data_IF_429728817783
#
_entry.id   IF_429728817783
#
_cell.length_a   1.000
_cell.length_b   1.000
_cell.length_c   1.000
_cell.angle_alpha   90.00
_cell.angle_beta   90.00
_cell.angle_gamma   90.00
#
_symmetry.space_group_name_H-M   'P 1'
#
loop_
_entity.id
_entity.type
_entity.pdbx_description
1 polymer ?
#
# COMPACT_ATOMS: atom_id res chain seq x y z
N UNK A 1 -16.95 -12.97 -4.92
CA UNK A 1 -17.11 -12.21 -6.48
C UNK A 1 -17.84 -13.53 -7.39
N UNK A 2 -18.83 -12.86 -8.34
CA UNK A 2 -19.44 -13.86 -9.61
C UNK A 2 -18.77 -13.23 -10.51
N UNK A 3 -18.68 -13.95 -11.95
CA UNK A 3 -18.07 -13.75 -12.91
C UNK A 3 -18.81 -14.27 -14.27
N UNK A 4 -19.29 -14.05 -15.33
CA UNK A 4 -20.18 -14.46 -16.43
C UNK A 4 -19.64 -14.06 -17.72
N UNK A 5 -20.09 -14.73 -18.51
CA UNK A 5 -20.58 -13.93 -20.18
C UNK A 5 -21.23 -14.65 -20.64
N UNK A 6 -21.62 -14.07 -22.13
CA UNK A 6 -23.15 -14.89 -22.59
C UNK A 6 -22.53 -14.90 -24.79
N UNK A 7 -22.58 -15.37 -24.95
CA UNK A 7 -22.48 -15.66 -26.50
C UNK A 7 -23.86 -15.35 -27.08
N UNK A 8 -23.85 -13.91 -28.18
CA UNK A 8 -24.37 -13.73 -28.90
C UNK A 8 -24.42 -14.12 -30.66
N UNK A 9 -23.84 -15.06 -31.10
CA UNK A 9 -23.66 -14.77 -32.31
C UNK A 9 -24.77 -14.95 -33.32
N UNK A 10 -25.53 -15.41 -32.87
CA UNK A 10 -27.03 -15.78 -33.80
C UNK A 10 -28.13 -15.79 -32.84
N UNK A 11 -28.33 -15.03 -32.03
CA UNK A 11 -29.20 -14.45 -30.64
C UNK A 11 -29.82 -12.68 -31.03
N UNK A 12 -31.26 -12.75 -31.44
CA UNK A 12 -31.85 -11.95 -31.00
C UNK A 12 -32.37 -11.30 -29.45
N UNK A 13 -32.32 -10.68 -29.00
CA UNK A 13 -33.49 -10.55 -27.76
C UNK A 13 -35.25 -11.06 -27.68
N UNK A 14 -35.73 -11.23 -28.78
CA UNK A 14 -37.06 -11.74 -29.05
C UNK A 14 -36.49 -13.13 -29.65
N UNK A 15 -35.49 -13.94 -30.00
CA UNK A 15 -35.47 -15.55 -30.11
C UNK A 15 -35.73 -15.63 -28.56
N UNK A 16 -37.23 -16.59 -28.61
CA UNK A 16 -37.40 -17.24 -26.77
C UNK A 16 -36.74 -18.64 -26.24
N UNK A 17 -35.70 -18.46 -26.87
CA UNK A 17 -34.23 -19.29 -25.79
C UNK A 17 -33.31 -18.80 -25.36
N UNK A 18 -32.92 -18.72 -24.72
CA UNK A 18 -31.64 -18.65 -23.22
C UNK A 18 -30.43 -18.64 -24.59
N UNK A 19 -29.49 -17.56 -24.30
CA UNK A 19 -28.12 -17.72 -24.85
C UNK A 19 -27.26 -18.94 -24.79
N UNK A 20 -26.23 -19.22 -24.88
CA UNK A 20 -25.34 -19.57 -24.62
C UNK A 20 -24.84 -18.70 -23.61
N UNK A 21 -24.65 -19.14 -22.20
CA UNK A 21 -23.91 -18.80 -21.33
C UNK A 21 -23.03 -19.32 -20.37
N UNK A 22 -22.06 -18.69 -19.70
CA UNK A 22 -21.11 -19.24 -18.60
C UNK A 22 -20.92 -18.47 -17.35
N UNK A 23 -21.05 -18.62 -16.21
CA UNK A 23 -20.97 -18.01 -14.89
C UNK A 23 -20.05 -18.97 -13.99
N UNK A 24 -19.18 -18.55 -12.97
CA UNK A 24 -18.24 -18.94 -12.11
C UNK A 24 -18.36 -18.12 -11.00
N UNK A 25 -17.45 -18.54 -9.91
CA UNK A 25 -16.74 -17.73 -9.17
C UNK A 25 -15.71 -17.47 -8.84
N UNK A 26 -15.35 -17.02 -7.59
CA UNK A 26 -13.61 -16.26 -7.67
C UNK A 26 -13.44 -16.70 -6.53
N UNK A 27 -12.53 -17.05 -5.84
CA UNK A 27 -11.86 -17.53 -4.25
C UNK A 27 -10.70 -16.33 -4.59
N UNK A 28 -10.18 -16.16 -2.82
CA UNK A 28 -9.11 -15.36 -2.75
C UNK A 28 -8.86 -13.97 -3.42
N UNK A 29 -9.21 -12.70 -2.56
CA UNK A 29 -9.24 -11.78 -2.90
C UNK A 29 -9.55 -11.39 -4.44
N UNK A 30 -11.14 -11.24 -3.94
CA UNK A 30 -12.09 -11.21 -5.02
C UNK A 30 -12.07 -9.58 -5.18
N UNK A 31 -12.12 -8.89 -6.92
CA UNK A 31 -12.12 -7.58 -7.14
C UNK A 31 -13.20 -7.71 -8.28
N UNK A 32 -13.77 -6.67 -8.49
CA UNK A 32 -14.40 -6.63 -9.57
C UNK A 32 -13.81 -6.69 -10.78
N UNK A 33 -12.40 -6.28 -11.26
CA UNK A 33 -11.77 -6.32 -12.32
C UNK A 33 -10.81 -7.50 -12.39
N UNK A 34 -10.63 -8.58 -11.44
CA UNK A 34 -10.32 -10.44 -11.25
C UNK A 34 -12.03 -10.93 -11.98
N UNK A 35 -12.70 -10.54 -11.59
CA UNK A 35 -14.41 -11.07 -12.18
C UNK A 35 -13.81 -11.02 -13.68
N UNK A 36 -13.70 -9.77 -13.97
CA UNK A 36 -14.04 -9.38 -15.26
C UNK A 36 -13.05 -10.02 -16.10
N UNK A 37 -11.68 -10.33 -15.66
CA UNK A 37 -10.65 -11.06 -16.15
C UNK A 37 -10.86 -12.78 -16.58
N UNK A 38 -11.37 -13.14 -15.30
CA UNK A 38 -11.77 -14.53 -15.49
C UNK A 38 -13.13 -14.71 -16.42
N UNK A 39 -14.06 -13.80 -16.45
CA UNK A 39 -14.97 -13.39 -17.33
C UNK A 39 -14.12 -13.69 -19.15
N UNK A 40 -13.63 -13.15 -19.24
CA UNK A 40 -12.67 -12.76 -20.44
C UNK A 40 -11.89 -14.12 -20.97
N UNK A 41 -11.01 -14.96 -19.89
CA UNK A 41 -10.26 -16.31 -19.93
C UNK A 41 -10.98 -16.95 -19.97
N UNK A 42 -12.18 -17.62 -19.42
CA UNK A 42 -12.61 -18.50 -19.39
C UNK A 42 -13.97 -18.56 -20.64
N UNK A 43 -14.51 -17.30 -21.64
CA UNK A 43 -14.27 -17.42 -22.56
C UNK A 43 -13.84 -17.56 -23.98
N UNK A 44 -12.23 -17.17 -23.73
CA UNK A 44 -11.24 -17.52 -24.74
C UNK A 44 -10.71 -19.16 -24.39
N UNK A 45 -11.08 -19.92 -23.18
CA UNK A 45 -11.29 -21.03 -23.48
C UNK A 45 -12.25 -22.19 -23.84
N UNK A 46 -13.29 -21.48 -23.97
CA UNK A 46 -14.96 -21.68 -24.65
C UNK A 46 -14.87 -21.68 -26.19
N UNK A 47 -13.86 -21.15 -26.67
CA UNK A 47 -14.09 -20.73 -28.33
C UNK A 47 -13.05 -21.59 -28.98
N UNK A 48 -13.49 -22.14 -30.02
CA UNK A 48 -12.83 -22.62 -30.84
C UNK A 48 -11.47 -22.46 -31.20
N UNK A 49 -10.51 -23.36 -31.91
CA UNK A 49 -8.91 -23.01 -32.15
C UNK A 49 -9.22 -22.14 -33.60
N UNK A 50 -8.65 -21.83 -34.07
CA UNK A 50 -8.66 -20.35 -35.09
C UNK A 50 -9.84 -19.58 -35.52
N UNK A 51 -10.15 -19.17 -34.39
CA UNK A 51 -11.33 -18.77 -34.41
C UNK A 51 -10.76 -17.32 -34.10
N UNK A 52 -12.29 -16.21 -35.21
CA UNK A 52 -11.96 -14.51 -34.68
C UNK A 52 -13.24 -14.49 -33.03
N UNK A 53 -12.89 -13.67 -32.14
CA UNK A 53 -13.49 -13.68 -31.28
C UNK A 53 -13.79 -12.23 -30.60
N UNK A 54 -15.10 -11.63 -31.10
CA UNK A 54 -15.37 -10.09 -30.75
C UNK A 54 -15.76 -10.01 -29.13
N UNK A 55 -15.19 -8.92 -28.56
CA UNK A 55 -15.64 -9.08 -26.84
C UNK A 55 -15.94 -8.01 -26.45
N UNK A 56 -17.57 -7.81 -26.09
CA UNK A 56 -18.09 -6.57 -25.76
C UNK A 56 -17.72 -6.89 -24.56
N UNK A 57 -17.09 -5.11 -23.59
CA UNK A 57 -17.20 -5.01 -22.27
C UNK A 57 -17.09 -3.79 -21.94
N UNK A 58 -17.97 -2.89 -20.63
CA UNK A 58 -17.49 -2.16 -19.78
C UNK A 58 -16.39 -1.85 -19.18
N UNK A 59 -15.49 -2.95 -19.20
CA UNK A 59 -14.19 -2.57 -18.56
C UNK A 59 -13.25 -1.73 -18.82
N UNK A 60 -13.45 -0.90 -18.78
CA UNK A 60 -11.72 -0.08 -19.40
C UNK A 60 -10.65 -1.29 -19.15
N UNK A 61 -10.61 -1.01 -17.48
CA UNK A 61 -8.95 -1.88 -17.29
C UNK A 61 -8.92 -2.73 -17.84
N UNK A 62 -9.59 -4.09 -18.34
CA UNK A 62 -9.68 -5.13 -18.61
C UNK A 62 -9.00 -5.16 -20.22
N UNK A 63 -9.83 -3.85 -21.01
CA UNK A 63 -9.25 -3.69 -22.08
C UNK A 63 -8.26 -2.90 -22.16
N UNK A 64 -7.59 -2.03 -21.52
CA UNK A 64 -6.31 -1.57 -21.37
C UNK A 64 -5.29 -2.69 -21.07
N UNK A 65 -5.66 -3.63 -19.83
CA UNK A 65 -4.33 -4.23 -19.48
C UNK A 65 -4.41 -5.28 -20.34
N UNK A 66 -5.32 -5.81 -21.11
CA UNK A 66 -5.30 -6.90 -22.41
C UNK A 66 -4.25 -6.29 -23.65
N UNK A 67 -4.15 -4.82 -24.04
CA UNK A 67 -3.15 -5.02 -24.66
C UNK A 67 -2.16 -4.51 -24.32
N UNK A 68 -1.74 -4.40 -22.96
CA UNK A 68 -0.06 -4.40 -22.58
C UNK A 68 0.40 -5.84 -22.36
N UNK A 69 -0.63 -6.62 -21.81
CA UNK A 69 -0.36 -8.33 -22.06
C UNK A 69 -0.34 -8.59 -23.18
N UNK A 70 -0.97 -8.54 -24.25
CA UNK A 70 -0.84 -8.98 -25.51
C UNK A 70 0.34 -8.82 -26.59
N UNK A 71 0.86 -7.42 -26.23
CA UNK A 71 1.55 -6.64 -26.83
C UNK A 71 2.94 -7.62 -26.54
N UNK A 72 3.66 -8.15 -28.08
CA UNK A 72 4.74 -8.83 -27.43
C UNK A 72 6.35 -8.33 -27.15
N UNK A 73 5.83 -6.56 -26.84
CA UNK A 73 7.14 -6.25 -26.76
C UNK A 73 6.90 -5.60 -25.46
N UNK A 74 5.63 -6.01 -24.85
CA UNK A 74 6.06 -5.56 -22.82
C UNK A 74 6.75 -6.47 -22.32
N UNK A 75 7.82 -5.75 -21.96
CA UNK A 75 8.49 -6.73 -20.86
C UNK A 75 8.22 -7.56 -19.48
N UNK A 76 8.52 -8.45 -19.14
CA UNK A 76 8.30 -9.30 -17.95
C UNK A 76 8.15 -8.23 -16.93
N UNK A 77 9.00 -7.53 -16.49
CA UNK A 77 8.34 -6.72 -15.25
C UNK A 77 7.10 -5.80 -15.38
N UNK A 78 7.30 -5.91 -16.45
CA UNK A 78 5.49 -4.77 -16.74
C UNK A 78 4.46 -5.67 -16.49
N UNK A 79 4.45 -6.53 -17.00
CA UNK A 79 3.65 -7.63 -16.66
C UNK A 79 3.54 -8.60 -15.43
N UNK A 80 4.55 -8.60 -14.51
CA UNK A 80 4.39 -8.76 -13.47
C UNK A 80 4.44 -7.86 -12.50
N UNK A 81 3.77 -6.68 -12.64
CA UNK A 81 3.07 -5.43 -12.44
C UNK A 81 1.45 -5.64 -12.59
N UNK A 82 1.11 -6.16 -13.36
CA UNK A 82 0.05 -6.12 -13.62
C UNK A 82 -1.11 -7.11 -12.44
N UNK A 83 -2.19 -6.69 -12.21
CA UNK A 83 -2.75 -7.53 -11.42
C UNK A 83 -3.53 -8.43 -12.19
N UNK A 84 -3.44 -9.90 -11.26
CA UNK A 84 -4.06 -11.15 -11.70
C UNK A 84 -3.25 -11.75 -12.69
N UNK A 85 -2.13 -11.51 -12.90
CA UNK A 85 -1.26 -11.66 -14.02
C UNK A 85 -0.92 -13.47 -14.19
N UNK A 86 -1.56 -14.01 -13.26
CA UNK A 86 -1.74 -15.45 -13.44
C UNK A 86 -2.54 -15.87 -14.83
N UNK A 87 -3.62 -15.15 -14.49
CA UNK A 87 -4.87 -14.83 -15.63
C UNK A 87 -4.24 -13.93 -16.96
N UNK A 88 -3.88 -13.48 -16.96
CA UNK A 88 -3.14 -12.48 -18.11
C UNK A 88 -2.05 -13.67 -18.76
N UNK A 89 -1.13 -14.63 -18.16
CA UNK A 89 -0.52 -15.06 -18.64
C UNK A 89 -1.29 -16.27 -19.34
N UNK A 90 -1.81 -17.17 -18.62
CA UNK A 90 -2.65 -17.65 -19.39
C UNK A 90 -3.61 -17.44 -20.49
N UNK A 91 -3.87 -16.63 -20.54
CA UNK A 91 -4.73 -15.74 -21.78
C UNK A 91 -3.76 -15.80 -22.74
N UNK A 92 -2.86 -15.01 -22.52
CA UNK A 92 -1.62 -14.83 -23.93
C UNK A 92 -1.27 -15.97 -24.31
N UNK A 93 -0.94 -17.03 -23.67
CA UNK A 93 -1.12 -18.49 -23.82
C UNK A 93 -1.84 -18.97 -24.86
N UNK A 94 -3.08 -19.02 -24.38
CA UNK A 94 -4.16 -19.57 -25.14
C UNK A 94 -4.41 -18.72 -26.38
N UNK A 95 -4.54 -17.58 -26.43
CA UNK A 95 -4.75 -16.84 -27.53
C UNK A 95 -3.71 -17.49 -28.72
N UNK A 96 -2.04 -17.07 -28.34
CA UNK A 96 -0.86 -17.70 -28.98
C UNK A 96 -1.28 -19.38 -29.60
N UNK A 97 -1.42 -20.22 -28.83
CA UNK A 97 -2.05 -21.57 -28.89
C UNK A 97 -2.93 -22.35 -29.74
N UNK A 98 -4.15 -21.41 -30.28
CA UNK A 98 -5.18 -21.38 -30.32
C UNK A 98 -5.73 -20.52 -31.54
N UNK A 99 -4.51 -19.97 -32.21
CA UNK A 99 -4.36 -18.68 -33.19
C UNK A 99 -5.50 -17.85 -33.41
N UNK A 100 -5.98 -17.42 -32.18
CA UNK A 100 -7.46 -16.47 -31.79
C UNK A 100 -7.11 -14.98 -32.71
N UNK A 101 -7.64 -14.42 -33.29
CA UNK A 101 -7.90 -13.55 -33.17
C UNK A 101 -8.91 -12.90 -32.58
N UNK A 102 -8.12 -11.73 -31.32
CA UNK A 102 -9.23 -11.59 -29.79
C UNK A 102 -9.46 -9.56 -30.07
N UNK A 103 -10.62 -9.36 -30.44
CA UNK A 103 -10.97 -8.26 -30.19
C UNK A 103 -11.80 -6.97 -29.21
N UNK A 104 -11.59 -5.97 -28.15
CA UNK A 104 -11.88 -5.84 -27.33
C UNK A 104 -12.76 -4.50 -27.36
N UNK A 105 -14.36 -4.76 -27.43
CA UNK A 105 -14.80 -3.11 -27.79
C UNK A 105 -15.32 -2.74 -26.31
N UNK A 106 -15.18 -1.21 -26.20
CA UNK A 106 -15.95 -0.39 -24.94
C UNK A 106 -17.58 -0.38 -25.21
N UNK A 107 -18.28 -1.31 -23.92
CA UNK A 107 -19.39 -0.89 -23.75
C UNK A 107 -19.48 0.51 -22.77
N UNK A 108 -21.02 1.70 -23.03
CA UNK A 108 -21.32 2.45 -21.92
C UNK A 108 -21.80 1.67 -20.95
N UNK A 109 -21.01 1.83 -19.73
CA UNK A 109 -22.13 1.08 -18.19
C UNK A 109 -22.90 1.99 -18.53
N UNK A 110 -23.82 1.07 -17.56
CA UNK A 110 -25.38 1.85 -16.95
C UNK A 110 -26.15 2.47 -18.58
N UNK A 111 -25.78 1.60 -19.80
CA UNK A 111 -26.70 2.44 -20.74
C UNK A 111 -27.98 1.10 -21.03
N UNK A 112 -28.36 0.69 -20.32
CA UNK A 112 -30.10 -0.38 -20.65
C UNK A 112 -29.33 -1.15 -21.43
N UNK A 113 -28.01 -1.70 -21.73
CA UNK A 113 -27.67 -3.00 -23.15
C UNK A 113 -28.51 -4.11 -22.45
N UNK A 114 -29.24 -4.46 -22.84
CA UNK A 114 -30.54 -6.05 -22.71
C UNK A 114 -29.23 -7.19 -21.96
N UNK A 115 -28.18 -7.27 -22.99
CA UNK A 115 -27.01 -8.62 -23.10
C UNK A 115 -26.04 -8.02 -22.11
N UNK A 116 -26.22 -6.66 -21.72
CA UNK A 116 -25.00 -6.29 -20.91
C UNK A 116 -25.78 -6.73 -19.35
N UNK A 117 -26.96 -6.01 -18.98
CA UNK A 117 -27.52 -6.51 -17.78
C UNK A 117 -27.97 -7.98 -17.59
N UNK A 118 -28.41 -8.23 -18.51
CA UNK A 118 -28.40 -10.06 -18.64
C UNK A 118 -26.83 -10.82 -17.52
N UNK A 119 -25.52 -10.43 -18.28
CA UNK A 119 -24.35 -11.24 -17.89
C UNK A 119 -23.93 -10.27 -16.86
N UNK A 120 -24.65 -9.18 -16.19
CA UNK A 120 -24.25 -8.28 -14.73
C UNK A 120 -25.17 -9.44 -13.92
N UNK A 121 -26.56 -9.87 -14.13
CA UNK A 121 -27.50 -10.89 -13.54
C UNK A 121 -27.05 -12.15 -12.92
N UNK A 122 -26.16 -12.55 -14.37
CA UNK A 122 -25.94 -14.00 -14.03
C UNK A 122 -24.34 -14.20 -13.09
N UNK A 123 -23.52 -12.62 -13.15
CA UNK A 123 -22.30 -12.55 -12.70
C UNK A 123 -23.05 -12.24 -11.14
N UNK A 124 -24.08 -11.84 -11.23
CA UNK A 124 -24.38 -11.75 -9.29
C UNK A 124 -25.39 -12.96 -8.75
N UNK A 125 -25.50 -13.68 -9.75
CA UNK A 125 -26.00 -15.17 -9.56
C UNK A 125 -24.69 -15.96 -8.95
N UNK A 126 -24.10 -16.18 -9.74
CA UNK A 126 -22.68 -16.83 -9.62
C UNK A 126 -21.56 -16.84 -8.15
N UNK A 127 -22.20 -15.34 -7.79
CA UNK A 127 -21.22 -15.12 -6.33
C UNK A 127 -21.25 -16.50 -5.18
N UNK A 128 -22.54 -17.55 -5.37
CA UNK A 128 -22.51 -18.31 -4.12
C UNK A 128 -22.11 -19.95 -4.57
N UNK A 129 -21.29 -19.99 -6.36
CA UNK A 129 -21.13 -20.95 -6.69
C UNK A 129 -19.57 -21.45 -6.15
N UNK A 130 -18.83 -23.02 -6.74
CA UNK A 130 -17.61 -23.04 -5.93
C UNK A 130 -16.80 -22.25 -6.49
N UNK A 131 -15.29 -21.75 -5.92
CA UNK A 131 -14.82 -20.96 -6.94
C UNK A 131 -13.72 -21.64 -7.74
N UNK A 132 -13.11 -21.04 -8.56
CA UNK A 132 -12.48 -21.43 -9.55
C UNK A 132 -10.97 -20.94 -9.81
N UNK A 133 -10.14 -21.74 -9.18
CA UNK A 133 -8.34 -21.59 -9.07
C UNK A 133 -7.77 -21.63 -10.00
N UNK A 134 -6.89 -20.78 -11.05
CA UNK A 134 -5.77 -21.43 -11.57
C UNK A 134 -4.53 -21.84 -10.87
N UNK A 135 -4.56 -23.32 -11.42
CA UNK A 135 -3.36 -24.31 -10.74
C UNK A 135 -1.91 -23.39 -11.67
N UNK A 136 -1.03 -22.84 -10.43
CA UNK A 136 0.05 -21.42 -11.43
C UNK A 136 1.28 -22.59 -11.84
N UNK A 137 1.52 -23.87 -11.23
CA UNK A 137 2.03 -25.16 -11.51
C UNK A 137 2.53 -25.31 -13.07
N UNK A 138 1.60 -25.47 -14.00
CA UNK A 138 1.17 -25.57 -15.04
C UNK A 138 1.60 -24.50 -15.82
N UNK A 139 1.72 -23.49 -15.78
CA UNK A 139 1.85 -22.03 -16.40
C UNK A 139 3.15 -21.90 -17.05
N UNK A 140 3.24 -21.99 -18.22
CA UNK A 140 4.35 -22.21 -19.39
C UNK A 140 5.09 -20.73 -19.29
N UNK A 141 6.41 -21.15 -18.96
CA UNK A 141 7.09 -19.74 -18.75
C UNK A 141 7.45 -18.68 -16.89
N UNK A 142 6.41 -19.70 -16.02
CA UNK A 142 6.57 -19.10 -15.27
C UNK A 142 8.10 -19.86 -14.53
N UNK A 143 8.89 -19.22 -13.82
CA UNK A 143 9.98 -19.73 -13.17
C UNK A 143 9.21 -20.40 -11.58
N UNK A 144 8.73 -19.38 -11.22
CA UNK A 144 8.11 -19.86 -9.97
C UNK A 144 7.36 -18.87 -9.73
N UNK A 145 5.83 -19.07 -8.74
CA UNK A 145 4.85 -18.71 -8.64
C UNK A 145 4.84 -18.42 -7.27
N UNK A 146 4.95 -17.18 -6.45
CA UNK A 146 5.05 -16.98 -5.12
C UNK A 146 3.46 -17.15 -4.48
N UNK A 147 3.57 -18.28 -3.59
CA UNK A 147 2.04 -18.36 -2.64
C UNK A 147 2.18 -17.91 -1.68
N UNK A 148 0.80 -17.30 -1.19
CA UNK A 148 0.78 -16.14 0.38
C UNK A 148 0.64 -18.14 1.29
N UNK A 149 1.15 -17.64 2.04
CA UNK A 149 1.14 -18.82 3.15
C UNK A 149 0.14 -20.20 2.74
N UNK A 150 0.69 -20.53 1.59
CA UNK A 150 0.53 -22.16 1.08
C UNK A 150 -0.67 -22.51 0.81
N UNK A 151 -1.89 -20.71 0.82
CA UNK A 151 -3.27 -20.90 0.81
C UNK A 151 -3.39 -20.62 -0.50
N UNK A 152 -3.03 -19.77 -1.89
CA UNK A 152 -3.45 -19.11 -2.53
C UNK A 152 -2.04 -18.62 -3.12
N UNK A 153 -1.78 -18.50 -4.12
CA UNK A 153 -1.19 -17.95 -5.35
C UNK A 153 -1.19 -16.27 -5.44
N UNK A 154 -0.08 -16.05 -5.48
CA UNK A 154 0.10 -14.26 -4.94
C UNK A 154 0.07 -13.65 -6.84
N UNK A 155 -1.26 -13.82 -7.15
CA UNK A 155 -1.68 -13.07 -8.16
C UNK A 155 -1.38 -11.33 -9.02
N UNK A 156 -0.89 -10.49 -8.07
CA UNK A 156 -0.77 -9.41 -7.96
C UNK A 156 0.90 -8.69 -7.95
N UNK A 157 0.81 -7.63 -8.11
CA UNK A 157 2.59 -6.87 -8.12
C UNK A 157 3.41 -7.25 -6.79
N UNK A 158 4.07 -8.20 -6.82
CA UNK A 158 4.62 -9.19 -5.93
C UNK A 158 5.96 -7.94 -4.83
N UNK A 159 6.49 -6.76 -5.96
CA UNK A 159 6.94 -5.89 -5.14
C UNK A 159 6.14 -5.25 -4.18
N UNK A 160 5.31 -4.78 -5.02
CA UNK A 160 4.25 -3.93 -3.16
C UNK A 160 3.71 -4.90 -2.68
N UNK A 161 3.32 -6.13 -2.83
CA UNK A 161 2.80 -6.90 -1.61
C UNK A 161 4.18 -7.44 -0.78
N UNK A 162 5.13 -7.67 -0.95
CA UNK A 162 6.18 -7.86 -0.19
C UNK A 162 6.08 -6.20 0.69
N UNK A 163 6.35 -5.65 0.09
CA UNK A 163 6.64 -3.77 0.78
C UNK A 163 5.92 -4.01 2.08
N UNK A 164 4.12 -3.97 1.37
CA UNK A 164 3.06 -3.88 2.36
C UNK A 164 3.32 -4.95 3.41
N UNK A 165 3.91 -6.17 3.37
CA UNK A 165 4.15 -7.15 4.76
C UNK A 165 5.19 -6.28 5.06
N UNK A 166 6.62 -5.85 5.06
CA UNK A 166 7.49 -5.16 5.38
C UNK A 166 7.23 -4.22 6.23
N UNK A 167 6.08 -3.32 5.68
CA UNK A 167 5.53 -2.44 6.56
C UNK A 167 4.48 -2.38 7.55
N UNK A 168 3.72 -3.52 7.44
CA UNK A 168 2.84 -4.04 8.43
C UNK A 168 3.99 -4.71 9.85
N UNK A 169 4.57 -5.79 9.26
CA UNK A 169 6.02 -5.90 10.42
C UNK A 169 6.71 -4.81 10.97
N UNK A 170 7.10 -4.17 10.27
CA UNK A 170 8.05 -2.93 10.78
C UNK A 170 6.82 -1.95 11.53
N UNK A 171 5.56 -1.53 11.02
CA UNK A 171 4.67 -1.03 12.53
C UNK A 171 3.53 -1.88 13.74
N UNK A 172 4.35 -3.36 13.37
CA UNK A 172 4.43 -4.08 14.63
C UNK A 172 5.23 -3.97 15.64
N UNK A 173 6.45 -4.31 14.97
CA UNK A 173 7.46 -3.60 15.82
C UNK A 173 7.58 -2.75 16.48
N UNK A 174 6.85 -1.44 15.80
CA UNK A 174 6.55 0.30 16.19
C UNK A 174 5.66 0.06 17.44
N UNK A 175 4.47 -0.82 17.57
CA UNK A 175 3.56 -0.58 18.18
C UNK A 175 3.94 -1.21 19.58
N UNK A 176 4.85 -2.66 18.93
CA UNK A 176 5.36 -2.95 20.49
C UNK A 176 6.96 -2.02 21.51
N UNK A 177 6.66 -0.89 20.79
CA UNK A 177 7.90 -0.49 21.33
C UNK A 177 7.96 -0.03 22.86
N UNK A 178 8.44 -0.31 23.84
CA UNK A 178 8.57 0.15 25.36
C UNK A 178 8.18 1.27 25.60
N UNK A 179 8.99 1.94 25.23
CA UNK A 179 9.10 3.20 25.14
C UNK A 179 7.54 4.10 24.92
N UNK A 180 6.45 3.40 23.76
CA UNK A 180 5.38 3.88 23.39
C UNK A 180 4.33 3.23 24.42
N UNK A 181 4.52 2.25 25.33
CA UNK A 181 3.75 1.30 26.24
C UNK A 181 3.04 2.81 26.88
N UNK A 182 3.60 3.77 27.37
CA UNK A 182 2.52 5.04 28.42
C UNK A 182 1.60 5.97 27.73
N UNK A 183 1.65 5.89 26.16
CA UNK A 183 0.60 6.57 25.25
C UNK A 183 -0.53 5.21 25.03
N UNK A 184 -0.27 3.81 24.60
CA UNK A 184 -0.94 2.98 24.11
C UNK A 184 -1.84 2.21 25.64
N UNK A 185 -1.61 2.68 26.85
CA UNK A 185 -1.76 2.15 28.15
C UNK A 185 -2.89 3.60 28.38
N UNK A 186 -2.76 4.52 28.11
CA UNK A 186 -3.70 6.16 27.95
C UNK A 186 -4.89 6.58 26.78
N UNK A 187 -4.57 5.74 25.67
CA UNK A 187 -4.99 5.95 24.56
C UNK A 187 -5.24 4.85 23.30
N UNK A 188 -6.32 4.10 23.05
CA UNK A 188 -6.70 3.15 22.38
C UNK A 188 -5.73 3.35 20.97
N UNK A 189 -5.63 2.51 20.31
CA UNK A 189 -4.57 2.64 19.18
C UNK A 189 -5.40 2.95 17.80
N UNK A 190 -7.00 3.04 17.57
CA UNK A 190 -8.20 3.64 17.20
C UNK A 190 -8.10 4.96 17.14
N UNK A 191 -7.60 5.74 17.98
CA UNK A 191 -7.29 6.85 18.69
C UNK A 191 -6.40 7.86 18.38
N UNK A 192 -5.72 7.28 17.09
CA UNK A 192 -4.61 7.58 16.72
C UNK A 192 -4.77 7.66 15.07
N UNK A 193 -4.67 8.72 14.16
CA UNK A 193 -4.66 8.42 12.81
C UNK A 193 -3.34 8.35 12.44
N UNK A 194 -3.21 6.93 12.05
CA UNK A 194 -1.85 6.49 11.41
C UNK A 194 -1.32 6.84 10.17
N UNK A 195 -2.38 7.02 9.12
CA UNK A 195 -1.72 7.29 7.60
C UNK A 195 -1.42 9.01 8.11
N UNK A 196 -1.83 10.03 8.80
CA UNK A 196 -1.13 10.87 8.77
C UNK A 196 -0.52 11.28 10.26
N UNK A 197 -0.49 10.86 10.86
CA UNK A 197 1.26 10.62 11.63
C UNK A 197 2.27 9.96 11.05
N UNK A 198 1.90 8.73 10.26
CA UNK A 198 2.77 8.66 9.42
C UNK A 198 3.49 9.66 8.36
N UNK A 199 2.80 10.16 8.21
CA UNK A 199 3.48 11.38 6.59
C UNK A 199 3.99 12.83 7.85
N UNK A 200 3.18 12.72 9.08
CA UNK A 200 4.06 13.43 9.75
C UNK A 200 4.92 13.60 10.41
N UNK A 201 5.48 12.30 10.55
CA UNK A 201 6.89 11.79 11.44
C UNK A 201 7.84 11.96 9.97
N UNK A 202 7.45 11.55 9.12
CA UNK A 202 8.09 11.70 7.81
C UNK A 202 8.81 13.30 6.98
N UNK A 203 7.63 14.02 7.22
CA UNK A 203 7.68 15.74 7.16
C UNK A 203 8.84 16.39 7.12
N UNK A 204 9.42 17.03 6.17
CA UNK A 204 10.64 17.81 5.39
C UNK A 204 10.47 18.92 5.77
N UNK A 205 10.41 19.47 6.68
CA UNK A 205 10.20 21.22 6.91
C UNK A 205 10.78 22.42 6.37
N UNK A 206 12.51 21.58 5.81
CA UNK A 206 13.44 22.31 5.24
C UNK A 206 13.24 22.26 3.84
N UNK A 207 13.87 23.27 2.76
CA UNK A 207 13.73 23.22 1.90
C UNK A 207 14.70 22.00 1.24
N UNK A 208 15.79 21.84 1.88
CA UNK A 208 16.97 21.00 1.23
C UNK A 208 16.62 19.18 2.01
N UNK A 209 17.28 18.49 0.76
CA UNK A 209 16.96 17.08 1.72
C UNK A 209 17.75 16.54 2.12
N UNK A 210 19.03 17.09 3.08
CA UNK A 210 20.19 16.85 3.60
C UNK A 210 20.96 18.25 4.28
N UNK A 211 20.18 18.70 5.49
CA UNK A 211 20.63 19.68 6.42
C UNK A 211 20.92 19.27 8.13
N UNK A 212 21.70 20.46 8.19
CA UNK A 212 21.81 20.17 10.68
C UNK A 212 20.61 20.18 10.71
N UNK A 213 19.51 21.30 10.25
CA UNK A 213 18.81 22.05 11.10
C UNK A 213 17.46 20.64 10.62
N UNK A 214 17.51 20.35 9.38
CA UNK A 214 16.52 19.04 9.27
C UNK A 214 17.07 17.91 10.32
N UNK A 215 18.01 18.00 10.19
CA UNK A 215 18.40 16.31 11.29
C UNK A 215 18.33 16.53 12.75
N UNK A 216 18.25 17.77 13.54
CA UNK A 216 17.85 18.46 14.64
C UNK A 216 16.28 18.75 14.82
N UNK A 217 15.18 18.83 13.44
CA UNK A 217 14.02 18.94 13.93
C UNK A 217 13.61 17.15 14.07
N UNK A 218 14.03 16.51 12.96
CA UNK A 218 13.79 15.21 12.75
C UNK A 218 13.83 14.65 14.53
N UNK A 219 15.63 14.62 15.06
CA UNK A 219 15.83 14.03 16.32
C UNK A 219 15.09 14.56 17.54
N UNK A 220 14.51 15.81 17.35
CA UNK A 220 13.19 16.56 18.44
C UNK A 220 12.45 15.59 17.99
N UNK A 221 11.47 14.90 16.98
CA UNK A 221 10.60 14.59 17.07
C UNK A 221 10.73 12.97 17.41
N UNK A 222 11.61 12.40 16.61
CA UNK A 222 12.16 11.11 17.38
C UNK A 222 11.66 11.26 18.60
N UNK A 223 12.80 11.86 19.30
CA UNK A 223 12.97 12.21 21.01
C UNK A 223 11.32 12.53 21.34
N UNK A 224 10.70 13.03 21.35
CA UNK A 224 9.44 13.69 21.58
C UNK A 224 8.62 12.29 21.80
N UNK A 225 8.25 11.86 20.34
CA UNK A 225 7.79 10.15 20.17
C UNK A 225 8.34 9.21 21.22
N UNK A 226 9.56 9.19 21.82
CA UNK A 226 9.87 7.73 22.87
C UNK A 226 10.00 8.44 24.12
N UNK A 227 9.38 9.78 24.18
CA UNK A 227 9.55 10.46 25.53
C UNK A 227 11.02 10.32 26.12
N UNK A 228 11.64 11.04 25.63
CA UNK A 228 13.19 11.00 25.56
C UNK A 228 13.71 12.62 26.18
N UNK A 229 12.50 13.60 25.57
CA UNK A 229 12.33 14.32 26.17
C UNK A 229 11.75 14.87 27.40
N UNK A 230 11.85 15.33 28.39
CA UNK A 230 11.17 16.20 29.28
C UNK A 230 9.76 16.72 28.67
N UNK A 231 8.82 15.51 27.92
CA UNK A 231 7.71 16.19 27.69
C UNK A 231 6.14 16.71 28.42
N UNK A 232 5.08 16.90 27.91
CA UNK A 232 4.35 17.11 28.55
C UNK A 232 3.99 17.15 30.44
N UNK A 233 4.00 15.79 31.14
CA UNK A 233 3.95 15.08 32.15
C UNK A 233 5.23 15.85 33.08
N UNK A 234 6.56 16.36 32.75
CA UNK A 234 7.35 16.87 33.72
C UNK A 234 7.36 18.49 33.40
N UNK A 235 6.94 19.16 32.39
CA UNK A 235 6.34 20.25 32.18
C UNK A 235 5.47 21.07 32.83
N UNK A 236 3.90 19.97 32.81
CA UNK A 236 2.68 20.60 33.54
C UNK A 236 3.26 20.94 34.54
N UNK A 237 4.10 19.78 35.57
CA UNK A 237 4.38 20.17 37.02
C UNK A 237 5.15 21.02 37.50
N UNK A 238 5.98 21.51 36.79
CA UNK A 238 7.20 22.47 36.52
C UNK A 238 6.83 23.61 35.56
N UNK A 239 6.01 23.95 34.74
CA UNK A 239 6.26 25.09 34.21
C UNK A 239 4.55 25.64 33.89
N UNK A 240 4.40 27.29 34.05
CA UNK A 240 3.34 28.49 33.97
C UNK A 240 3.83 28.59 32.43
N UNK A 241 4.46 27.66 31.72
CA UNK A 241 4.49 28.00 30.21
C UNK A 241 3.28 27.69 29.45
N UNK A 242 3.08 26.37 29.85
CA UNK A 242 2.07 25.84 29.53
C UNK A 242 0.13 26.41 29.07
N UNK A 243 0.02 26.75 29.51
CA UNK A 243 -1.12 27.62 29.86
C UNK A 243 -1.27 28.87 28.10
N UNK A 244 -0.08 29.42 28.21
CA UNK A 244 -0.07 30.11 26.69
C UNK A 244 -0.10 29.06 25.65
N UNK A 245 0.41 28.29 25.37
CA UNK A 245 -0.04 27.02 24.10
C UNK A 245 -1.05 26.42 24.14
N UNK A 246 -1.74 26.64 25.33
CA UNK A 246 -3.19 26.28 25.41
C UNK A 246 -4.10 27.20 25.18
N UNK A 247 -4.08 28.05 24.76
CA UNK A 247 -4.89 29.70 24.55
C UNK A 247 -4.36 29.66 22.93
N UNK A 248 -3.27 29.44 22.33
CA UNK A 248 -2.95 29.59 21.29
C UNK A 248 -3.39 28.26 20.43
N UNK A 249 -3.20 27.03 20.45
CA UNK A 249 -3.94 25.74 19.91
C UNK A 249 -5.27 26.45 19.22
N UNK A 250 -6.12 26.98 20.32
CA UNK A 250 -7.48 27.30 19.97
C UNK A 250 -7.73 28.64 18.40
N UNK A 251 -7.01 29.36 18.90
CA UNK A 251 -6.85 30.63 18.11
C UNK A 251 -6.39 30.21 17.04
N UNK A 252 -5.04 29.31 16.62
CA UNK A 252 -4.66 28.67 15.73
C UNK A 252 -6.04 27.47 14.67
N UNK A 253 -6.55 27.14 15.05
CA UNK A 253 -7.53 25.86 14.96
C UNK A 253 -9.08 27.02 14.09
N UNK A 254 -9.22 27.99 15.05
CA UNK A 254 -10.47 28.92 14.39
C UNK A 254 -10.02 29.29 13.34
N UNK A 255 -8.97 30.25 13.49
CA UNK A 255 -8.23 31.22 12.13
C UNK A 255 -8.20 30.30 10.73
N UNK A 256 -7.69 29.21 10.78
CA UNK A 256 -7.33 27.90 9.74
C UNK A 256 -8.94 27.74 9.26
N UNK A 257 -10.00 26.69 9.99
CA UNK A 257 -11.25 27.03 9.87
C UNK A 257 -12.32 28.02 9.07
N UNK A 258 -11.97 29.61 9.92
CA UNK A 258 -12.26 30.21 8.95
C UNK A 258 -11.94 30.71 7.76
N UNK A 259 -11.10 30.69 7.79
CA UNK A 259 -9.83 30.81 6.53
C UNK A 259 -10.44 29.92 5.04
N UNK A 260 -10.36 28.57 5.56
CA UNK A 260 -10.42 27.36 4.76
C UNK A 260 -11.88 27.16 4.34
N UNK A 261 -12.78 27.18 5.33
CA UNK A 261 -14.13 26.97 5.10
C UNK A 261 -15.88 28.15 4.95
N UNK A 262 -16.43 28.53 4.45
CA UNK A 262 -17.18 28.88 4.63
C UNK A 262 -18.33 28.95 5.98
N UNK A 263 -18.00 28.50 6.65
CA UNK A 263 -19.03 27.87 7.86
C UNK A 263 -18.79 29.48 9.04
N UNK A 264 -19.89 29.83 9.81
CA UNK A 264 -20.19 30.89 10.48
C UNK A 264 -19.08 31.01 11.63
N UNK A 265 -18.32 31.79 11.71
CA UNK A 265 -17.55 31.81 12.72
C UNK A 265 -17.73 31.57 14.50
N UNK A 266 -19.24 31.72 14.76
CA UNK A 266 -19.98 31.62 15.99
C UNK A 266 -19.90 29.76 15.80
N UNK A 267 -20.35 29.39 15.16
CA UNK A 267 -20.54 27.87 14.52
C UNK A 267 -19.64 26.73 14.74
N UNK A 268 -18.18 27.64 14.12
CA UNK A 268 -16.87 27.07 14.52
C UNK A 268 -16.63 27.12 15.55
N UNK A 269 -16.36 28.24 16.50
CA UNK A 269 -16.05 28.37 17.83
C UNK A 269 -17.18 27.70 19.04
N UNK A 270 -18.21 27.32 18.67
CA UNK A 270 -19.43 26.24 19.36
C UNK A 270 -18.93 24.89 19.41
N UNK A 271 -18.22 24.36 18.53
CA UNK A 271 -17.76 23.26 18.16
C UNK A 271 -16.72 23.02 18.36
N UNK A 272 -15.90 24.02 18.31
CA UNK A 272 -14.25 24.04 18.70
C UNK A 272 -14.20 23.45 20.52
N UNK A 273 -15.13 24.54 21.05
CA UNK A 273 -14.89 24.60 22.54
C UNK A 273 -15.48 23.43 23.30
N UNK A 274 -16.22 22.48 22.92
CA UNK A 274 -16.94 21.16 22.73
C UNK A 274 -15.79 20.45 22.88
N UNK A 275 -14.73 20.46 21.73
CA UNK A 275 -13.68 19.60 21.81
C UNK A 275 -12.74 19.44 22.58
N UNK A 276 -12.62 18.21 23.09
CA UNK A 276 -11.38 17.60 23.82
C UNK A 276 -9.98 17.84 24.18
N UNK A 277 -9.24 18.00 22.42
CA UNK A 277 -8.25 18.59 22.56
C UNK A 277 -7.77 20.19 22.83
N UNK A 278 -9.06 20.86 22.82
CA UNK A 278 -9.13 22.25 23.04
C UNK A 278 -9.30 22.70 24.16
N UNK A 279 -10.06 21.71 25.76
CA UNK A 279 -10.33 21.69 26.90
C UNK A 279 -9.32 22.28 27.41
N UNK A 280 -9.09 23.18 28.48
CA UNK A 280 -8.25 23.27 29.62
C UNK A 280 -7.72 22.27 30.44
N UNK A 281 -6.67 21.71 30.61
CA UNK A 281 -5.77 21.28 31.02
C UNK A 281 -6.40 21.12 32.76
N UNK A 282 -6.96 20.23 33.38
CA UNK A 282 -7.36 20.40 34.54
C UNK A 282 -6.53 19.22 35.06
N UNK A 283 -6.56 18.53 36.62
CA UNK A 283 -5.91 17.97 37.04
C UNK A 283 -6.88 16.86 36.63
N UNK A 284 -8.41 16.62 36.69
CA UNK A 284 -9.26 15.46 36.50
C UNK A 284 -9.05 14.81 34.91
N UNK A 285 -8.85 15.65 34.08
CA UNK A 285 -8.51 15.43 32.24
C UNK A 285 -7.24 15.32 32.09
N UNK A 286 -6.28 15.86 32.74
CA UNK A 286 -4.58 15.65 32.39
C UNK A 286 -4.23 14.40 31.84
N UNK A 287 -4.34 13.11 32.41
CA UNK A 287 -3.95 11.97 32.46
C UNK A 287 -4.67 11.78 30.87
N UNK A 288 -5.83 11.89 30.39
CA UNK A 288 -6.43 11.44 29.17
C UNK A 288 -6.63 12.54 27.86
N UNK A 289 -6.11 13.80 28.39
CA UNK A 289 -6.44 14.69 27.44
C UNK A 289 -5.62 14.82 25.81
N UNK A 290 -6.13 14.58 25.06
CA UNK A 290 -5.85 14.02 23.91
C UNK A 290 -4.20 15.41 23.20
N UNK A 291 -4.27 16.33 23.56
CA UNK A 291 -2.79 16.88 23.50
C UNK A 291 -1.68 16.72 23.54
N UNK A 292 -1.74 15.05 24.62
CA UNK A 292 -0.49 14.30 24.95
C UNK A 292 -0.29 13.61 23.50
N UNK A 293 -1.12 13.25 22.60
CA UNK A 293 -0.85 12.61 21.51
C UNK A 293 0.00 13.57 20.72
N UNK A 294 -0.60 15.27 20.23
CA UNK A 294 -0.19 15.49 19.80
C UNK A 294 1.29 16.41 20.24
N UNK A 295 1.66 16.32 21.41
CA UNK A 295 3.36 17.27 22.16
C UNK A 295 4.10 15.76 21.51
N UNK A 296 3.77 14.47 21.80
CA UNK A 296 4.31 13.39 21.03
C UNK A 296 4.31 12.47 19.79
N UNK A 297 3.97 14.05 19.04
CA UNK A 297 4.19 13.53 17.50
C UNK A 297 3.27 12.82 16.38
N UNK A 298 1.98 12.63 17.15
CA UNK A 298 0.75 11.68 16.81
C UNK A 298 -0.29 12.46 16.87
N UNK A 299 -1.01 12.26 15.51
CA UNK A 299 -2.07 12.48 15.41
C UNK A 299 -3.29 12.02 15.65
N UNK A 300 -4.30 12.77 16.66
CA UNK A 300 -5.46 12.18 17.30
C UNK A 300 -6.51 11.76 16.22
N UNK A 301 -7.52 10.76 15.64
CA UNK A 301 -7.92 10.64 14.96
C UNK A 301 -9.33 11.21 15.15
N UNK A 302 -9.74 11.76 16.73
CA UNK A 302 -11.06 13.14 16.70
C UNK A 302 -10.47 13.76 16.40
N UNK A 303 -9.46 14.27 16.62
CA UNK A 303 -8.69 15.94 15.65
C UNK A 303 -9.13 15.91 14.56
N UNK A 304 -8.59 14.54 13.72
CA UNK A 304 -8.95 14.81 12.22
C UNK A 304 -10.60 14.49 11.91
N UNK A 305 -11.10 14.00 12.75
CA UNK A 305 -12.97 13.96 12.47
C UNK A 305 -13.38 15.06 12.37
N UNK A 306 -12.83 15.95 13.72
CA UNK A 306 -13.32 17.45 13.86
C UNK A 306 -13.38 17.80 12.43
N UNK A 307 -11.70 18.28 12.09
CA UNK A 307 -11.81 19.01 10.84
C UNK A 307 -12.50 18.60 9.44
N UNK A 308 -12.26 17.34 9.54
CA UNK A 308 -13.21 16.21 8.25
C UNK A 308 -14.79 16.88 8.11
N UNK A 309 -15.80 17.48 9.39
CA UNK A 309 -16.98 17.56 9.58
C UNK A 309 -17.09 18.67 8.97
N UNK A 310 -15.74 19.98 9.15
CA UNK A 310 -16.13 20.88 8.24
C UNK A 310 -15.89 21.30 6.63
N UNK A 311 -14.75 20.05 6.79
CA UNK A 311 -14.96 20.23 5.15
C UNK A 311 -15.25 19.57 4.12
N UNK A 312 -15.49 18.31 4.51
CA UNK A 312 -16.08 16.91 3.21
C UNK A 312 -15.23 16.59 2.81
N UNK A 313 -13.63 16.70 2.68
CA UNK A 313 -12.84 16.57 1.63
C UNK A 313 -11.35 16.50 2.31
N UNK A 314 -11.10 15.06 2.21
CA UNK A 314 -9.60 14.35 2.44
C UNK A 314 -8.52 15.30 2.85
N UNK A 315 -8.29 15.93 1.31
CA UNK A 315 -7.01 16.68 0.97
C UNK A 315 -7.51 18.42 1.77
N UNK A 316 -8.32 18.71 1.87
CA UNK A 316 -8.11 20.06 2.77
C UNK A 316 -8.21 19.48 3.97
N UNK A 317 -9.40 18.64 4.45
CA UNK A 317 -8.54 18.37 5.86
C UNK A 317 -7.29 17.87 6.09
N UNK A 318 -6.40 17.68 5.82
CA UNK A 318 -5.47 17.00 5.74
C UNK A 318 -4.42 18.64 5.38
N UNK A 319 -4.83 19.12 5.03
CA UNK A 319 -3.66 20.79 4.73
C UNK A 319 -4.31 21.28 5.88
N UNK A 320 -5.39 21.60 6.19
CA UNK A 320 -5.96 22.64 7.42
C UNK A 320 -5.06 21.61 8.67
N UNK A 321 -5.08 20.66 8.98
CA UNK A 321 -4.38 19.63 9.92
C UNK A 321 -2.87 19.77 10.15
N UNK A 322 -2.14 19.95 8.50
CA UNK A 322 -0.71 19.92 8.45
C UNK A 322 -0.35 21.71 8.80
N UNK A 323 -1.39 22.49 8.53
CA UNK A 323 -0.90 23.85 9.29
C UNK A 323 -1.14 24.29 10.55
N UNK A 324 -1.52 23.43 11.08
CA UNK A 324 -2.11 23.38 12.56
C UNK A 324 -1.04 22.70 13.10
N UNK A 325 -0.46 21.69 13.17
CA UNK A 325 0.94 21.13 13.44
C UNK A 325 1.92 21.88 13.05
N UNK A 326 2.02 22.25 12.16
CA UNK A 326 3.52 23.21 11.64
C UNK A 326 3.31 24.05 13.25
N UNK A 327 1.97 25.12 12.93
CA UNK A 327 2.42 26.27 13.52
C UNK A 327 2.55 25.94 15.49
N UNK A 328 1.85 24.82 15.28
CA UNK A 328 1.69 24.13 16.77
C UNK A 328 3.17 24.04 17.94
N UNK A 329 3.67 22.95 16.55
CA UNK A 329 4.94 22.15 17.30
C UNK A 329 6.00 23.72 16.69
N UNK A 330 5.91 24.21 16.28
CA UNK A 330 7.31 25.43 15.75
C UNK A 330 7.02 26.14 17.39
N UNK A 331 6.06 26.21 17.89
CA UNK A 331 5.45 26.97 18.78
C UNK A 331 6.15 26.25 20.46
N UNK A 332 5.80 25.49 20.08
CA UNK A 332 6.41 24.25 20.76
C UNK A 332 7.85 24.37 21.50
N UNK A 333 8.51 24.30 20.26
CA UNK A 333 10.08 24.48 20.10
C UNK A 333 10.53 25.69 20.71
N UNK A 334 9.78 26.65 19.88
CA UNK A 334 10.71 28.01 20.35
C UNK A 334 10.79 28.31 21.59
N UNK A 335 9.62 27.91 21.64
CA UNK A 335 9.04 28.58 23.71
C UNK A 335 9.46 27.93 24.72
N UNK A 336 9.79 26.48 24.75
CA UNK A 336 9.92 25.38 25.38
C UNK A 336 11.43 24.70 25.45
N UNK A 337 11.61 24.91 23.98
CA UNK A 337 12.87 23.69 23.91
C UNK A 337 14.39 24.62 24.27
N UNK A 338 14.60 25.89 23.35
CA UNK A 338 15.54 26.83 23.64
C UNK A 338 16.09 26.67 25.42
N UNK A 339 14.88 27.46 26.09
CA UNK A 339 14.44 27.53 27.58
C UNK A 339 15.10 26.50 28.51
N UNK A 340 14.52 25.35 27.75
CA UNK A 340 14.83 24.08 29.09
C UNK A 340 16.01 23.61 28.45
N UNK A 341 16.87 23.76 27.21
CA UNK A 341 18.11 23.86 27.03
C UNK A 341 19.41 24.51 27.78
N UNK A 342 18.92 25.38 28.12
CA UNK A 342 19.70 26.53 28.48
C UNK A 342 19.20 26.57 30.05
N UNK A 343 18.56 26.10 30.51
CA UNK A 343 18.45 25.45 32.18
C UNK A 343 19.45 24.56 32.28
N UNK A 344 18.66 23.42 31.66
CA UNK A 344 19.73 22.11 31.55
C UNK A 344 21.16 22.60 31.89
N UNK A 345 21.93 23.08 31.04
CA UNK A 345 23.17 23.82 30.61
C UNK A 345 23.48 24.69 31.83
N UNK A 346 22.86 25.50 32.45
CA UNK A 346 23.12 25.46 34.02
C UNK A 346 23.23 24.95 35.42
N UNK A 347 22.18 24.03 34.94
CA UNK A 347 22.17 22.77 35.54
C UNK A 347 23.15 21.81 35.89
N UNK A 348 23.67 21.74 34.49
CA UNK A 348 25.45 20.62 34.55
C UNK A 348 26.25 21.16 34.81
N UNK A 349 26.79 22.96 34.96
CA UNK A 349 27.34 23.81 35.30
C UNK A 349 27.84 23.53 36.74
N UNK A 350 26.19 24.08 37.30
CA UNK A 350 26.76 23.95 38.76
C UNK A 350 26.58 22.72 39.40
N UNK A 351 26.57 21.52 38.47
CA UNK A 351 27.09 20.13 39.30
C UNK A 351 28.38 19.79 38.89
N UNK A 352 29.17 20.48 38.31
CA UNK A 352 30.25 20.26 37.42
C UNK A 352 30.50 19.25 36.34
N UNK A 353 29.17 19.69 35.96
CA UNK A 353 28.81 17.99 34.54
C UNK A 353 29.43 18.85 33.35
N UNK A 354 30.65 18.19 33.10
CA UNK A 354 31.19 19.02 32.00
C UNK A 354 30.77 18.07 30.14
N UNK A 355 31.17 18.47 29.33
CA UNK A 355 31.23 17.54 27.89
C UNK A 355 32.05 16.69 28.08
N UNK A 356 33.30 17.00 28.67
CA UNK A 356 34.45 15.78 29.17
C UNK A 356 34.06 14.51 29.86
N UNK A 357 33.52 14.95 30.62
CA UNK A 357 32.54 13.95 31.78
C UNK A 357 31.51 13.19 31.07
N UNK A 358 30.53 13.91 30.29
CA UNK A 358 29.41 12.87 29.34
C UNK A 358 30.05 12.33 28.61
N UNK A 359 31.48 12.52 28.12
CA UNK A 359 32.33 11.46 26.48
C UNK A 359 32.84 10.61 27.41
N UNK A 360 33.39 10.77 28.60
CA UNK A 360 33.90 9.38 29.37
C UNK A 360 33.32 9.16 29.74
N UNK A 361 32.28 9.15 30.44
CA UNK A 361 30.80 7.85 30.52
C UNK A 361 30.56 7.43 29.56
N UNK A 362 30.44 7.75 28.49
CA UNK A 362 30.03 6.90 27.26
C UNK A 362 30.96 6.34 27.00
N UNK A 363 32.06 6.12 26.77
CA UNK A 363 33.25 5.73 26.78
C UNK A 363 33.49 4.32 28.02
N UNK A 364 33.34 4.41 29.29
CA UNK A 364 33.32 3.93 30.11
C UNK A 364 31.95 2.60 30.37
N UNK A 365 30.81 3.03 29.75
CA UNK A 365 29.76 2.41 29.70
C UNK A 365 30.06 1.10 29.00
N UNK A 366 30.17 0.06 29.32
CA UNK A 366 30.30 -1.73 28.48
C UNK A 366 29.17 -1.06 27.35
N UNK A 367 29.62 -1.23 26.47
CA UNK A 367 29.01 -2.32 25.36
C UNK A 367 27.95 -3.21 25.37
N UNK A 368 26.58 -3.04 25.45
CA UNK A 368 25.71 -4.31 25.92
C UNK A 368 26.65 -5.27 24.82
N UNK A 369 26.96 -6.21 24.77
CA UNK A 369 26.70 -7.20 23.73
C UNK A 369 25.03 -7.34 23.37
N UNK A 370 25.29 -7.31 21.89
CA UNK A 370 23.88 -7.59 21.04
C UNK A 370 23.87 -9.44 20.97
N UNK A 371 23.77 -10.13 22.28
CA UNK A 371 23.08 -11.53 22.22
C UNK A 371 21.87 -11.22 22.06
N UNK A 372 21.82 -10.98 20.58
CA UNK A 372 20.27 -11.66 20.36
C UNK A 372 19.71 -13.06 20.58
N UNK A 373 19.22 -14.02 20.98
CA UNK A 373 18.83 -15.12 20.99
C UNK A 373 18.74 -15.09 19.29
N UNK A 374 19.51 -16.13 19.34
CA UNK A 374 19.68 -17.32 17.75
C UNK A 374 18.73 -18.07 17.81
N UNK A 375 17.24 -17.41 17.63
CA UNK A 375 16.39 -18.69 17.61
C UNK A 375 16.56 -19.34 16.20
N UNK A 376 16.99 -20.64 16.44
CA UNK A 376 17.42 -21.28 15.22
C UNK A 376 16.70 -21.43 14.21
N UNK A 377 16.67 -21.17 13.49
CA UNK A 377 15.98 -21.19 11.46
C UNK A 377 17.13 -22.24 11.21
N UNK A 378 16.54 -23.44 10.68
CA UNK A 378 16.81 -24.35 10.03
C UNK A 378 17.38 -24.33 8.74
N UNK A 379 18.74 -24.80 8.95
CA UNK A 379 19.90 -25.40 7.89
C UNK A 379 19.32 -24.05 5.96
N UNK A 380 20.10 -23.14 5.28
CA UNK A 380 20.03 -23.65 4.25
C UNK A 380 21.75 -23.58 3.70
N UNK A 381 21.98 -24.12 2.14
CA UNK A 381 23.03 -24.75 2.04
C UNK A 381 23.79 -23.39 1.50
N UNK A 382 25.13 -23.30 2.26
CA UNK A 382 26.43 -22.71 1.66
C UNK A 382 26.93 -22.82 0.19
N UNK A 383 26.79 -21.74 -0.25
CA UNK A 383 27.66 -21.64 -1.54
C UNK A 383 28.67 -20.81 -1.50
N UNK A 384 29.85 -21.28 -1.24
CA UNK A 384 31.36 -20.53 -1.16
C UNK A 384 31.69 -19.87 -2.13
N UNK A 385 32.31 -18.51 -1.55
CA UNK A 385 33.14 -17.50 -2.39
C UNK A 385 34.67 -17.55 -1.96
N UNK A 386 35.35 -17.96 -2.55
CA UNK A 386 36.83 -18.23 -2.20
C UNK A 386 37.64 -16.31 -1.84
N UNK A 387 37.81 -16.24 -0.68
CA UNK A 387 38.76 -14.81 -0.99
C UNK A 387 40.41 -15.45 -0.81
N UNK A 388 40.80 -14.49 -0.99
CA UNK A 388 42.36 -14.10 -1.22
C UNK A 388 42.83 -12.76 -2.31
N UNK A 389 43.75 -11.96 -1.93
CA UNK A 389 44.33 -11.12 -0.18
C UNK A 389 44.62 -9.54 -0.81
N UNK A 390 45.59 -9.00 -0.09
CA UNK A 390 45.70 -7.69 -0.26
C UNK A 390 45.21 -6.44 0.45
N UNK A 391 46.02 -6.12 1.22
CA UNK A 391 46.11 -4.70 2.43
C UNK A 391 46.57 -3.79 1.64
N UNK A 392 45.96 -2.89 2.00
CA UNK A 392 47.14 -1.41 2.46
C UNK A 392 46.57 0.25 2.12
N UNK A 393 45.94 0.56 3.04
CA UNK A 393 45.66 2.13 2.62
C UNK A 393 47.17 2.65 2.95
N UNK A 394 47.56 4.27 2.79
CA UNK A 394 46.90 5.19 2.33
C UNK A 394 47.17 6.75 2.17
N UNK A 395 45.99 7.31 1.78
CA UNK A 395 46.06 9.08 1.72
C UNK A 395 47.31 9.39 0.61
N UNK A 396 46.78 10.19 -1.28
CA UNK A 396 46.49 12.06 -1.09
C UNK A 396 46.17 12.12 -2.31
N UNK A 397 45.93 13.43 -2.89
CA UNK A 397 44.40 13.58 -3.53
C UNK A 397 45.13 14.15 -5.09
N UNK A 398 44.23 14.35 -6.00
CA UNK A 398 43.33 15.00 -7.12
C UNK A 398 44.59 14.37 -8.28
N UNK A 399 43.57 14.33 -9.38
CA UNK A 399 43.16 15.57 -10.52
C UNK A 399 42.35 14.87 -11.68
N UNK A 400 41.05 15.81 -11.35
CA UNK A 400 40.42 15.42 -12.62
C UNK A 400 41.15 15.78 -14.17
N UNK A 401 40.81 14.59 -14.96
CA UNK A 401 41.22 14.56 -16.74
C UNK A 401 39.64 14.29 -17.34
N UNK A 402 39.52 15.72 -17.52
CA UNK A 402 38.04 15.43 -18.60
C UNK A 402 38.88 14.75 -20.05
N UNK A 403 38.13 13.89 -20.94
CA UNK A 403 38.29 13.73 -21.92
C UNK A 403 36.98 13.08 -22.81
N UNK A 404 36.13 13.79 -23.61
CA UNK A 404 35.27 13.03 -24.57
C UNK A 404 35.69 14.02 -25.81
N UNK A 405 35.08 13.09 -26.98
CA UNK A 405 35.26 12.04 -28.03
C UNK A 405 35.67 12.44 -29.04
N UNK A 406 36.06 11.28 -30.42
CA UNK A 406 35.70 11.49 -31.51
C UNK A 406 35.46 10.87 -32.12
N UNK A 407 34.09 11.22 -32.83
CA UNK A 407 33.19 10.73 -34.15
C UNK A 407 33.64 9.25 -35.01
N UNK A 408 33.20 8.67 -35.07
CA UNK A 408 32.86 7.25 -36.00
C UNK A 408 31.98 6.50 -36.41
N UNK A 409 32.05 6.85 -37.50
CA UNK A 409 30.44 6.71 -38.57
C UNK A 409 30.17 4.72 -38.78
N UNK A 410 29.26 4.38 -38.68
CA UNK A 410 28.22 2.58 -39.12
C UNK A 410 29.49 1.93 -39.81
N UNK A 411 29.14 0.60 -39.08
CA UNK A 411 28.76 -0.47 -39.99
C UNK A 411 27.54 -1.99 -39.12
N UNK A 412 26.39 -1.49 -40.23
CA UNK A 412 25.63 -2.97 -40.04
C UNK A 412 26.31 -4.42 -40.51
N UNK A 413 26.34 -5.15 -39.39
CA UNK A 413 25.71 -6.79 -39.64
C UNK A 413 25.00 -7.03 -40.02
N UNK A 414 23.80 -7.81 -40.92
CA UNK A 414 22.96 -8.15 -40.85
C UNK A 414 23.36 -9.62 -40.47
N UNK A 415 22.88 -10.58 -40.01
CA UNK A 415 22.87 -12.01 -39.78
C UNK A 415 21.81 -12.60 -40.52
N UNK A 416 22.16 -14.07 -41.33
CA UNK A 416 21.08 -14.86 -42.54
C UNK A 416 20.45 -15.76 -41.65
N UNK A 417 18.90 -16.11 -41.99
CA UNK A 417 18.55 -17.11 -42.03
C UNK A 417 17.47 -16.75 -43.11
N UNK A 418 17.12 -17.29 -43.99
CA UNK A 418 16.08 -17.35 -44.88
C UNK A 418 16.17 -18.75 -45.64
N UNK A 419 14.62 -18.89 -44.88
CA UNK A 419 13.88 -20.73 -45.23
C UNK A 419 12.84 -20.43 -45.91
N UNK A 420 12.26 -20.37 -46.91
CA UNK A 420 11.09 -21.14 -47.15
C UNK A 420 10.03 -21.79 -46.72
N UNK A 421 8.63 -20.75 -47.08
CA UNK A 421 7.71 -21.26 -46.48
C UNK A 421 7.22 -23.02 -47.45
N UNK A 422 6.27 -23.72 -46.53
CA UNK A 422 5.44 -24.68 -46.72
C UNK A 422 3.91 -24.27 -46.85
N UNK A 423 3.43 -24.51 -48.32
CA UNK A 423 2.24 -24.90 -49.23
C UNK A 423 1.23 -24.66 -48.33
N UNK A 424 -0.08 -23.75 -49.49
CA UNK A 424 -1.22 -23.47 -49.60
C UNK A 424 -2.25 -24.71 -49.86
N UNK A 425 -3.49 -25.33 -48.69
CA UNK A 425 -4.32 -25.52 -49.26
C UNK A 425 -5.33 -25.46 -47.94
N UNK A 426 -6.56 -25.58 -48.11
CA UNK A 426 -8.23 -25.07 -48.95
C UNK A 426 -8.44 -24.23 -48.26
N UNK A 427 -9.10 -22.90 -48.92
CA UNK A 427 -10.02 -22.33 -48.36
C UNK A 427 -11.61 -22.88 -48.99
N UNK A 428 -12.13 -23.20 -47.94
CA UNK A 428 -13.98 -23.42 -47.56
C UNK A 428 -13.97 -23.97 -46.19
N UNK A 429 -14.10 -23.49 -45.07
CA UNK A 429 -15.54 -23.35 -44.49
C UNK A 429 -15.65 -21.98 -43.61
N UNK A 430 -16.80 -21.52 -43.71
CA UNK A 430 -17.20 -20.35 -42.92
C UNK A 430 -16.39 -20.09 -41.68
N UNK A 431 -15.69 -19.40 -41.22
CA UNK A 431 -15.30 -18.81 -40.37
C UNK A 431 -16.54 -17.84 -39.66
N UNK A 432 -17.36 -18.53 -38.93
CA UNK A 432 -18.39 -17.45 -38.07
C UNK A 432 -18.27 -16.92 -37.15
N UNK A 433 -18.05 -15.25 -37.41
CA UNK A 433 -17.77 -14.65 -36.37
C UNK A 433 -18.39 -14.60 -35.11
N UNK A 434 -17.40 -14.54 -33.83
CA UNK A 434 -18.11 -14.88 -32.79
C UNK A 434 -18.54 -13.87 -31.36
N UNK A 435 -19.64 -13.76 -31.59
CA UNK A 435 -19.85 -12.50 -30.49
C UNK A 435 -20.33 -12.45 -29.11
N UNK A 436 -19.27 -12.17 -28.09
CA UNK A 436 -19.45 -12.55 -26.47
C UNK A 436 -19.32 -11.00 -26.14
N UNK A 437 -20.19 -11.03 -25.03
CA UNK A 437 -20.37 -9.80 -24.21
C UNK A 437 -19.92 -10.23 -22.45
N UNK A 438 -19.05 -9.12 -22.10
CA UNK A 438 -18.30 -9.64 -20.96
C UNK A 438 -18.56 -8.49 -20.50
N UNK A 439 -19.42 -8.93 -19.13
CA UNK A 439 -19.91 -7.57 -18.03
C UNK A 439 -18.89 -7.24 -16.85
N UNK A 440 -18.80 -6.10 -16.09
CA UNK A 440 -18.28 -6.05 -15.47
C UNK A 440 -18.95 -5.74 -13.98
N UNK A 441 -19.22 -6.55 -12.59
CA UNK A 441 -19.59 -6.49 -11.55
C UNK A 441 -19.77 -5.29 -10.30
N UNK A 442 -21.24 -4.67 -10.55
CA UNK A 442 -21.45 -3.53 -9.65
C UNK A 442 -20.32 -3.37 -8.48
N UNK A 443 -20.11 -1.80 -8.25
CA UNK A 443 -19.31 -1.13 -7.26
C UNK A 443 -20.43 -1.20 -6.17
N UNK A 444 -19.52 -1.75 -5.08
CA UNK A 444 -19.96 -1.47 -3.71
C UNK A 444 -18.76 -1.13 -2.74
N UNK A 445 -18.83 -0.38 -2.31
CA UNK A 445 -18.11 0.74 -1.33
C UNK A 445 -17.64 -0.48 -0.50
N UNK A 446 -16.07 -1.01 0.12
CA UNK A 446 -15.43 -1.13 1.05
C UNK A 446 -14.22 -1.08 0.98
N UNK A 447 -13.58 -0.08 1.47
CA UNK A 447 -13.12 0.23 2.93
C UNK A 447 -11.72 -0.26 3.23
N UNK A 448 -10.90 0.53 3.80
CA UNK A 448 -9.64 -0.14 3.94
C UNK A 448 -8.81 -1.29 4.10
N UNK A 449 -8.24 -1.89 3.59
CA UNK A 449 -7.12 -2.86 3.74
C UNK A 449 -6.22 -2.61 5.40
N UNK A 450 -7.32 -2.68 6.30
CA UNK A 450 -6.60 -2.86 7.53
C UNK A 450 -6.45 -4.16 7.70
N UNK A 451 -4.96 -4.58 7.93
CA UNK A 451 -4.40 -5.43 7.92
C UNK A 451 -4.56 -6.21 9.46
N UNK A 452 -5.57 -6.68 10.42
CA UNK A 452 -5.39 -7.15 11.73
C UNK A 452 -5.21 -8.12 11.53
N UNK A 453 -3.81 -8.24 12.07
CA UNK A 453 -2.83 -9.60 12.60
C UNK A 453 -3.67 -9.91 14.03
N UNK A 454 -5.01 -10.71 14.16
CA UNK A 454 -4.85 -10.96 15.47
C UNK A 454 -3.94 -12.14 15.85
N UNK A 455 -3.18 -11.84 16.45
CA UNK A 455 -2.23 -12.87 17.48
C UNK A 455 -3.21 -14.12 17.99
N UNK A 456 -3.81 -14.96 17.54
CA UNK A 456 -4.54 -16.37 18.27
C UNK A 456 -3.67 -16.42 19.63
N UNK A 457 -3.65 -16.11 20.61
CA UNK A 457 -3.45 -17.23 21.84
C UNK A 457 -4.01 -18.18 21.99
N UNK A 458 -2.40 -19.24 21.82
CA UNK A 458 -2.59 -20.70 22.02
C UNK A 458 -3.08 -20.63 23.18
N UNK A 459 -4.28 -21.92 23.37
CA UNK A 459 -4.45 -22.16 24.52
C UNK A 459 -5.44 -23.23 24.90
N UNK A 460 -5.13 -25.13 24.62
CA UNK A 460 -5.58 -26.08 24.80
C UNK A 460 -6.34 -26.62 23.73
N UNK A 461 -5.55 -27.35 23.36
CA UNK A 461 -6.13 -29.34 23.04
C UNK A 461 -7.28 -28.94 22.73
N UNK A 462 -7.23 -29.87 21.46
CA UNK A 462 -8.27 -31.02 20.92
C UNK A 462 -7.84 -32.12 20.24
N UNK A 463 -7.86 -33.51 19.95
CA UNK A 463 -7.19 -34.06 19.62
C UNK A 463 -8.32 -34.85 18.37
N UNK A 464 -7.98 -35.34 17.14
CA UNK A 464 -8.45 -36.30 15.89
C UNK A 464 -9.35 -35.54 15.37
N UNK A 465 -9.69 -35.35 14.00
CA UNK A 465 -10.79 -35.28 13.17
C UNK A 465 -10.41 -34.87 11.45
N UNK A 466 -10.13 -36.20 11.32
CA UNK A 466 -9.80 -35.95 9.61
C UNK A 466 -10.38 -34.95 8.42
N UNK A 467 -9.79 -34.85 7.32
CA UNK A 467 -10.21 -34.53 5.99
C UNK A 467 -11.26 -35.00 5.46
N UNK A 468 -12.06 -34.62 4.85
CA UNK A 468 -11.75 -35.41 2.55
C UNK A 468 -11.28 -34.25 1.89
N UNK A 469 -10.36 -33.56 1.20
CA UNK A 469 -10.20 -33.51 -0.20
C UNK A 469 -10.64 -34.12 -1.08
N UNK A 470 -11.94 -33.96 -1.90
CA UNK A 470 -11.98 -34.60 -2.95
C UNK A 470 -10.88 -34.33 -4.29
N UNK A 471 -10.13 -35.15 -4.62
CA UNK A 471 -9.12 -34.87 -5.90
C UNK A 471 -10.42 -36.11 -6.80
N UNK A 472 -9.89 -35.22 -8.21
CA UNK A 472 -11.11 -36.35 -9.59
C UNK A 472 -9.64 -35.72 -10.08
N UNK A 473 -9.14 -36.46 -10.08
CA UNK A 473 -8.09 -36.45 -11.94
C UNK A 473 -9.59 -37.23 -12.97
N UNK A 474 -9.66 -36.48 -13.57
CA UNK A 474 -9.47 -36.69 -15.48
C UNK A 474 -9.43 -36.14 -16.46
#
# INVERSE_FOLDING_TARGET
MGFAWIEITDITPNSGLPPPSYKGALSFNPSSTKAEVYALLTAIIAVPDDSELDIFTDSQNVIHTFHVVTNKLTSTRRTLKCNNHLAWCLIDTLITKKSLIVRLHKVKAHSNNFWNDMADSLANTARLLTPYEINPTTLPGSLMTPIWASIAPIDRDIRKFCHNLTDVYTFNQFLGNPSLSPIFDRFPLSSIHWPLTRAWLQFNSTPDVCSSTKSSHNAFRIKALNHILPCGDVLTKHYLIFTPIIIYRVRILQRLLEEHTSYNPTFITQSIDQFDLLLPISESNSYTHPIYLIIHQLVSQDFYNLVRSFTFNDKLTRSIIWEFLISFHDQVYQQIWPKHCSLLKLWEQRNGITPKCKRDFRRRKPKKSRDHPTNQLTTRPSVASTSLHGSQNPFQPRVRTNFSPPDGISRRSFHPWISSAPSTRPSHLPQLPMWLILCTCNFLHSGGWLCLIVRLNNGQDDPFGLLPRGWVEH
#
